data_IF_242909655521
#
_entry.id   IF_242909655521
#
_cell.length_a   1.000
_cell.length_b   1.000
_cell.length_c   1.000
_cell.angle_alpha   90.00
_cell.angle_beta   90.00
_cell.angle_gamma   90.00
#
_symmetry.space_group_name_H-M   'P 1'
#
loop_
_entity.id
_entity.type
_entity.pdbx_description
1 polymer ?
#
# COMPACT_ATOMS: atom_id res chain seq x y z
N UNK A 1 -0.66 10.39 -16.99
CA UNK A 1 -1.86 10.86 -15.73
C UNK A 1 -2.25 10.00 -14.73
N UNK A 2 -1.72 8.89 -14.60
CA UNK A 2 -2.96 7.61 -14.03
C UNK A 2 -2.94 7.04 -12.97
N UNK A 3 -1.32 7.63 -12.48
CA UNK A 3 -1.19 6.83 -10.70
C UNK A 3 -0.94 7.91 -9.47
N UNK A 4 -1.17 7.56 -8.24
CA UNK A 4 -0.77 8.04 -7.08
C UNK A 4 -0.32 7.42 -5.99
N UNK A 5 0.76 8.52 -5.55
CA UNK A 5 1.52 7.65 -4.44
C UNK A 5 0.87 7.28 -3.10
N UNK A 6 0.60 6.22 -2.79
CA UNK A 6 0.33 5.69 -1.55
C UNK A 6 1.46 5.15 -0.79
N UNK A 7 1.33 5.35 0.34
CA UNK A 7 2.28 4.60 1.33
C UNK A 7 3.44 4.54 0.67
N UNK A 8 4.21 5.38 0.43
CA UNK A 8 5.51 5.29 -0.59
C UNK A 8 5.77 4.41 -2.25
N UNK A 9 4.48 4.15 -2.53
CA UNK A 9 4.54 3.31 -3.47
C UNK A 9 3.47 3.90 -4.42
N UNK A 10 3.83 3.47 -5.66
CA UNK A 10 3.13 4.32 -7.16
C UNK A 10 1.98 3.17 -7.29
N UNK A 11 1.10 3.56 -7.06
CA UNK A 11 -0.61 2.37 -7.43
C UNK A 11 -1.70 3.76 -8.59
N UNK A 12 -2.02 2.76 -9.47
CA UNK A 12 -3.07 3.40 -9.98
C UNK A 12 -4.07 3.91 -9.36
N UNK A 13 -4.82 5.40 -10.50
CA UNK A 13 -5.68 6.02 -9.33
C UNK A 13 -6.89 5.30 -9.75
N UNK A 14 -7.08 4.44 -10.66
CA UNK A 14 -8.27 3.87 -10.63
C UNK A 14 -7.85 1.68 -10.55
N UNK A 15 -9.05 1.51 -9.87
CA UNK A 15 -8.43 -0.05 -10.17
C UNK A 15 -9.68 -0.75 -10.60
N UNK A 16 -8.74 -1.70 -11.39
CA UNK A 16 -9.48 -2.73 -12.20
C UNK A 16 -10.48 -3.34 -11.77
N UNK A 17 -11.61 -3.62 -12.19
CA UNK A 17 -12.88 -4.43 -11.58
C UNK A 17 -12.22 -6.07 -11.15
N UNK A 18 -11.25 -6.53 -12.14
CA UNK A 18 -10.37 -7.62 -11.52
C UNK A 18 -9.75 -7.40 -10.12
N UNK A 19 -8.58 -6.34 -10.15
CA UNK A 19 -8.16 -5.78 -8.46
C UNK A 19 -8.96 -5.61 -7.83
N UNK A 20 -10.40 -5.15 -8.19
CA UNK A 20 -11.43 -4.66 -6.73
C UNK A 20 -11.45 -6.52 -6.79
N UNK A 21 -12.09 -7.14 -7.59
CA UNK A 21 -12.67 -8.25 -6.84
C UNK A 21 -11.68 -9.45 -6.38
N UNK A 22 -10.24 -9.27 -6.53
CA UNK A 22 -9.63 -9.89 -6.01
C UNK A 22 -9.32 -9.61 -4.15
N UNK A 23 -9.30 -8.00 -3.96
CA UNK A 23 -9.15 -7.60 -3.00
C UNK A 23 -10.30 -7.87 -1.86
N UNK A 24 -11.45 -7.86 -2.47
CA UNK A 24 -13.18 -8.09 -1.35
C UNK A 24 -12.85 -9.66 -1.80
N UNK A 25 -12.69 -10.73 -2.25
CA UNK A 25 -12.02 -11.85 -2.44
C UNK A 25 -10.92 -12.20 -0.96
N UNK A 26 -10.13 -11.52 -0.78
CA UNK A 26 -8.94 -12.14 0.21
C UNK A 26 -9.73 -11.19 1.41
N UNK A 27 -10.64 -9.75 1.51
CA UNK A 27 -10.55 -9.14 2.38
C UNK A 27 -11.61 -9.72 3.30
N UNK A 28 -12.90 -10.53 2.67
CA UNK A 28 -13.67 -10.83 3.24
C UNK A 28 -14.00 -12.41 3.86
N UNK A 29 -12.98 -12.59 3.39
CA UNK A 29 -12.55 -14.24 4.67
C UNK A 29 -11.90 -13.93 5.45
N UNK A 30 -11.00 -12.80 5.14
CA UNK A 30 -9.87 -12.18 6.67
C UNK A 30 -10.56 -11.52 7.78
N UNK A 31 -11.61 -10.52 7.28
CA UNK A 31 -12.24 -10.43 8.30
C UNK A 31 -13.76 -11.30 8.81
N UNK A 32 -14.14 -12.51 8.43
CA UNK A 32 -14.88 -13.41 9.29
C UNK A 32 -14.10 -14.58 10.15
N UNK A 33 -12.61 -14.23 9.92
CA UNK A 33 -11.76 -15.10 10.46
C UNK A 33 -11.35 -14.34 11.35
N UNK A 34 -11.02 -13.38 10.98
CA UNK A 34 -10.75 -12.53 12.54
C UNK A 34 -12.03 -11.73 13.40
N UNK A 35 -13.63 -12.03 13.17
CA UNK A 35 -14.62 -11.85 13.61
C UNK A 35 -14.79 -13.26 14.79
N UNK A 36 -14.68 -13.83 13.71
CA UNK A 36 -14.92 -15.89 14.49
C UNK A 36 -13.38 -15.73 16.06
N UNK A 37 -12.35 -15.80 16.15
CA UNK A 37 -11.07 -15.15 16.60
C UNK A 37 -10.44 -14.05 16.15
N UNK A 38 -10.35 -13.52 17.28
CA UNK A 38 -9.21 -11.99 17.24
C UNK A 38 -7.57 -12.77 16.98
N UNK A 39 -7.19 -12.89 15.76
CA UNK A 39 -5.63 -13.21 15.74
C UNK A 39 -4.80 -11.86 15.39
N UNK A 40 -5.12 -10.22 15.12
CA UNK A 40 -4.37 -9.04 14.82
C UNK A 40 -3.14 -9.40 15.99
N UNK A 41 -3.08 -10.13 17.53
CA UNK A 41 -2.02 -9.69 18.33
C UNK A 41 -0.39 -10.93 17.35
N UNK A 42 -1.37 -12.03 17.02
CA UNK A 42 -0.37 -12.63 15.97
C UNK A 42 0.35 -12.37 14.77
N UNK A 43 -0.10 -11.38 14.46
CA UNK A 43 0.56 -10.98 12.48
C UNK A 43 1.45 -10.31 13.01
N UNK A 44 2.88 -10.59 12.56
CA UNK A 44 4.00 -9.89 12.17
C UNK A 44 3.63 -9.52 10.64
N UNK A 45 4.29 -8.12 10.47
CA UNK A 45 4.13 -7.45 8.89
C UNK A 45 5.36 -7.03 8.31
N UNK A 46 5.85 -7.57 7.48
CA UNK A 46 7.21 -7.37 6.99
C UNK A 46 6.51 -6.42 5.99
N UNK A 47 7.09 -4.98 5.57
CA UNK A 47 7.02 -3.87 4.43
C UNK A 47 8.31 -3.98 4.40
N UNK A 48 8.93 -4.51 3.14
CA UNK A 48 10.14 -4.28 2.46
C UNK A 48 10.13 -2.95 1.44
N UNK A 49 9.91 -1.88 2.37
CA UNK A 49 9.80 -0.77 2.14
C UNK A 49 11.79 -0.34 1.91
N UNK A 50 12.10 -0.04 0.53
CA UNK A 50 13.37 0.43 -0.18
C UNK A 50 13.74 1.25 0.39
N UNK A 51 14.43 1.44 1.67
CA UNK A 51 14.69 3.13 1.60
C UNK A 51 15.51 3.50 1.08
N UNK A 52 15.36 4.46 -0.22
CA UNK A 52 16.05 5.38 -1.34
C UNK A 52 15.98 6.50 -0.37
N UNK A 53 16.91 6.73 -0.28
CA UNK A 53 17.24 8.30 -0.27
C UNK A 53 16.51 9.42 -1.06
N UNK A 54 15.68 9.96 -0.83
CA UNK A 54 15.32 11.07 -1.77
C UNK A 54 16.71 12.56 -1.87
N UNK A 55 16.80 11.95 -3.53
CA UNK A 55 17.96 12.97 -4.09
C UNK A 55 17.39 14.50 -3.12
N UNK A 56 18.49 14.88 -2.50
CA UNK A 56 18.03 16.60 -2.60
C UNK A 56 18.52 17.48 -3.54
N UNK A 57 17.27 17.63 -4.26
CA UNK A 57 17.21 19.00 -5.70
C UNK A 57 18.24 19.65 -5.30
N UNK A 58 19.09 19.84 -6.28
CA UNK A 58 19.87 20.71 -5.32
C UNK A 58 19.53 22.25 -5.97
N UNK A 59 18.95 23.26 -4.60
CA UNK A 59 19.33 24.67 -4.42
C UNK A 59 19.62 25.40 -5.29
N UNK A 60 18.99 25.62 -6.30
CA UNK A 60 19.53 26.57 -7.14
C UNK A 60 19.36 27.84 -6.78
N UNK A 61 20.62 28.65 -5.67
CA UNK A 61 20.84 29.60 -5.43
C UNK A 61 20.99 30.41 -6.48
N UNK A 62 19.84 31.61 -6.96
CA UNK A 62 19.65 32.33 -7.60
C UNK A 62 20.59 33.77 -7.40
N UNK A 63 21.77 34.14 -8.12
CA UNK A 63 22.47 34.89 -7.63
C UNK A 63 22.35 35.88 -8.84
#
# INVERSE_FOLDING_TARGET
MGKIRKLGKWVPYELSENSIGRRLNTCIPLLARQRKKNFWWKIVTDTGQSLTPTSKSPSVHLV
#
